data_IF_106877391178
#
_entry.id   IF_106877391178
#
_cell.length_a   1.000
_cell.length_b   1.000
_cell.length_c   1.000
_cell.angle_alpha   90.00
_cell.angle_beta   90.00
_cell.angle_gamma   90.00
#
_symmetry.space_group_name_H-M   'P 1'
#
loop_
_entity.id
_entity.type
_entity.pdbx_description
1 polymer ?
#
# COMPACT_ATOMS: atom_id res chain seq x y z
N UNK A 1 -14.45 25.90 -8.13
CA UNK A 1 -13.18 24.59 -7.97
C UNK A 1 -12.66 24.30 -6.28
N UNK A 2 -13.21 23.30 -6.46
CA UNK A 2 -13.33 22.44 -4.71
C UNK A 2 -11.41 22.15 -4.82
N UNK A 3 -11.16 23.27 -4.14
CA UNK A 3 -9.53 22.42 -3.67
C UNK A 3 -9.25 21.15 -3.10
N UNK A 4 -9.00 20.39 -4.10
CA UNK A 4 -9.04 18.92 -3.69
C UNK A 4 -7.24 18.54 -3.07
N UNK A 5 -7.20 18.47 -1.80
CA UNK A 5 -6.13 18.06 -1.06
C UNK A 5 -5.48 16.85 -1.62
N UNK A 6 -4.20 16.85 -1.77
CA UNK A 6 -3.63 15.69 -2.24
C UNK A 6 -2.55 15.50 -1.14
N UNK A 7 -2.20 14.08 -0.98
CA UNK A 7 -1.14 13.72 -0.13
C UNK A 7 -0.11 12.91 -1.11
N UNK A 8 1.45 13.55 -0.68
CA UNK A 8 2.58 13.34 -1.33
C UNK A 8 3.38 12.61 -0.29
N UNK A 9 3.53 11.32 -1.09
CA UNK A 9 4.71 10.35 -0.34
C UNK A 9 5.77 10.29 -1.11
N UNK A 10 7.39 11.15 -0.38
CA UNK A 10 7.97 10.93 -1.03
C UNK A 10 8.94 9.68 -0.53
N UNK A 11 9.69 8.67 -1.17
CA UNK A 11 10.85 8.15 -0.82
C UNK A 11 12.09 8.05 -0.85
N UNK A 12 12.80 7.92 0.28
CA UNK A 12 13.77 8.42 0.38
C UNK A 12 14.79 7.40 0.09
N UNK A 13 15.85 8.05 -0.94
CA UNK A 13 16.57 7.01 -1.87
C UNK A 13 17.95 6.69 -0.98
N UNK A 14 18.38 7.00 -0.09
CA UNK A 14 19.77 6.80 0.85
C UNK A 14 19.26 5.49 1.88
N UNK A 15 20.14 4.93 1.82
CA UNK A 15 19.99 3.59 2.80
C UNK A 15 20.68 4.05 4.00
N UNK A 16 21.31 4.95 4.43
CA UNK A 16 22.23 5.45 5.38
C UNK A 16 21.35 5.56 7.05
N UNK A 17 20.10 5.49 7.15
CA UNK A 17 20.28 5.95 8.57
C UNK A 17 19.35 4.54 9.10
N UNK A 18 18.74 3.08 8.67
CA UNK A 18 17.84 1.80 8.51
C UNK A 18 19.08 1.14 9.25
N UNK A 19 19.35 0.97 10.71
CA UNK A 19 20.19 0.60 11.49
C UNK A 19 19.96 -1.29 11.88
N UNK A 20 19.07 -1.62 10.98
CA UNK A 20 18.03 -2.81 11.53
C UNK A 20 17.96 -3.17 9.97
N UNK A 21 18.35 -3.68 9.28
CA UNK A 21 18.43 -4.19 8.27
C UNK A 21 19.35 -5.05 7.61
N UNK A 22 20.26 -5.77 8.39
CA UNK A 22 21.57 -6.93 8.02
C UNK A 22 20.98 -8.28 7.66
N UNK A 23 19.34 -7.92 9.01
CA UNK A 23 18.64 -9.67 8.68
C UNK A 23 18.10 -9.91 7.25
N UNK A 24 17.48 -8.63 6.65
CA UNK A 24 16.85 -9.36 5.63
C UNK A 24 17.88 -8.94 4.18
N UNK A 25 18.86 -8.41 4.09
CA UNK A 25 19.86 -7.68 3.07
C UNK A 25 21.17 -8.93 2.63
N UNK A 26 21.65 -9.65 3.65
CA UNK A 26 22.56 -10.06 3.42
C UNK A 26 22.93 -10.83 2.15
N UNK A 27 22.28 -11.43 1.70
CA UNK A 27 22.24 -12.39 0.44
C UNK A 27 21.76 -12.00 -1.22
N UNK A 28 20.91 -11.01 -1.16
CA UNK A 28 19.86 -10.74 -1.59
C UNK A 28 20.99 -9.65 -2.91
N UNK A 29 21.54 -10.23 -4.56
CA UNK A 29 22.31 -9.62 -5.41
C UNK A 29 21.03 -8.24 -5.54
N UNK A 30 19.33 -8.20 -5.37
CA UNK A 30 18.86 -7.21 -6.09
C UNK A 30 19.31 -5.72 -5.39
N UNK A 31 19.99 -5.76 -3.99
CA UNK A 31 20.32 -4.32 -3.21
C UNK A 31 21.74 -3.98 -3.68
N UNK A 32 22.32 -4.76 -5.03
CA UNK A 32 23.76 -3.92 -5.29
C UNK A 32 23.74 -2.26 -6.12
N UNK A 33 21.69 -2.43 -6.16
CA UNK A 33 21.36 -1.35 -6.95
C UNK A 33 19.93 -0.48 -6.08
N UNK A 34 20.44 0.19 -5.18
CA UNK A 34 19.26 0.56 -4.01
C UNK A 34 18.13 1.41 -5.17
N UNK A 35 18.86 2.64 -5.54
CA UNK A 35 17.62 3.01 -6.07
C UNK A 35 16.64 2.47 -7.12
N UNK A 36 17.20 1.50 -8.09
CA UNK A 36 15.87 0.56 -8.51
C UNK A 36 15.35 -0.16 -7.76
N UNK A 37 15.76 -1.16 -6.56
CA UNK A 37 14.73 -1.44 -5.33
C UNK A 37 13.75 -0.44 -4.92
N UNK A 38 14.45 0.57 -4.49
CA UNK A 38 13.11 1.75 -3.92
C UNK A 38 12.62 2.32 -5.08
N UNK A 39 12.77 1.84 -6.42
CA UNK A 39 11.93 2.56 -7.50
C UNK A 39 10.59 0.69 -8.10
N UNK A 40 11.21 0.28 -7.67
CA UNK A 40 10.14 -1.03 -7.42
C UNK A 40 8.97 -1.38 -6.39
N UNK A 41 10.03 -1.06 -5.55
CA UNK A 41 9.07 -0.90 -4.32
C UNK A 41 8.25 0.33 -4.28
N UNK A 42 7.85 1.53 -4.67
CA UNK A 42 7.22 2.30 -5.04
C UNK A 42 5.76 2.23 -5.98
N UNK A 43 6.66 1.45 -7.12
CA UNK A 43 5.89 0.86 -8.14
C UNK A 43 5.15 -0.55 -7.51
N UNK A 44 5.17 -1.02 -7.01
CA UNK A 44 4.95 -2.11 -6.19
C UNK A 44 3.50 -1.27 -4.88
N UNK A 45 4.04 -0.46 -4.54
CA UNK A 45 2.88 -0.14 -3.37
C UNK A 45 1.82 0.83 -4.31
N UNK A 46 2.34 1.57 -5.32
CA UNK A 46 1.13 2.28 -6.37
C UNK A 46 0.28 1.27 -6.86
N UNK A 47 0.41 0.01 -7.40
CA UNK A 47 -0.15 -0.90 -8.13
C UNK A 47 -0.82 -1.26 -6.66
N UNK A 48 -0.44 -2.00 -5.68
CA UNK A 48 -1.48 -2.65 -4.41
C UNK A 48 -2.03 -1.21 -4.02
N UNK A 49 -2.11 -0.24 -4.14
CA UNK A 49 -3.46 0.56 -3.89
C UNK A 49 -4.11 1.04 -4.82
N UNK A 50 -3.92 0.67 -5.98
CA UNK A 50 -4.84 0.32 -7.23
C UNK A 50 -5.64 -0.98 -6.86
N UNK A 51 -4.96 -2.05 -6.50
CA UNK A 51 -6.04 -3.37 -6.29
C UNK A 51 -6.84 -2.69 -5.11
N UNK A 52 -6.72 -2.12 -4.32
CA UNK A 52 -7.54 -1.76 -2.80
C UNK A 52 -8.79 -1.40 -3.46
N UNK A 53 -8.56 -0.08 -4.27
CA UNK A 53 -9.22 0.55 -4.51
C UNK A 53 -10.37 0.18 -5.20
N UNK A 54 -9.71 -0.71 -6.18
CA UNK A 54 -10.98 -2.29 -7.03
C UNK A 54 -11.32 -2.75 -6.36
N UNK A 55 -11.15 -3.47 -5.72
CA UNK A 55 -11.55 -4.15 -4.49
C UNK A 55 -12.34 -3.76 -3.24
N UNK A 56 -12.81 -2.56 -3.62
CA UNK A 56 -13.80 -1.43 -2.79
C UNK A 56 -13.70 -1.25 -1.24
N UNK A 57 -12.07 -1.44 -1.01
CA UNK A 57 -11.33 -0.67 0.18
C UNK A 57 -11.08 0.35 0.37
N UNK A 58 -12.03 1.00 1.64
CA UNK A 58 -11.51 2.25 1.66
C UNK A 58 -9.96 2.76 2.02
N UNK A 59 -9.53 3.10 1.04
CA UNK A 59 -7.91 3.75 1.48
C UNK A 59 -7.66 4.59 0.30
N UNK A 60 -6.47 5.27 0.20
CA UNK A 60 -6.03 6.78 -0.19
C UNK A 60 -5.95 5.80 -1.79
N UNK A 61 -6.47 6.44 -2.64
CA UNK A 61 -6.50 5.92 -4.20
C UNK A 61 -5.06 7.21 -4.89
N UNK A 62 -4.22 6.05 -4.97
CA UNK A 62 -3.29 6.63 -5.82
C UNK A 62 -2.99 7.07 -7.26
N UNK A 63 -3.37 8.71 -7.37
CA UNK A 63 -3.52 9.35 -8.02
C UNK A 63 -2.02 8.95 -9.51
N UNK A 64 -0.73 9.32 -9.04
CA UNK A 64 0.45 8.96 -10.03
C UNK A 64 1.31 9.03 -9.05
N UNK A 65 2.41 7.98 -9.75
CA UNK A 65 3.81 7.71 -9.57
C UNK A 65 4.70 8.51 -10.06
N UNK A 66 5.82 9.12 -9.80
CA UNK A 66 6.84 9.87 -11.00
C UNK A 66 8.30 9.43 -9.92
N UNK A 67 9.02 8.63 -10.67
CA UNK A 67 10.27 8.38 -10.15
C UNK A 67 10.18 7.50 -8.55
N UNK A 68 10.24 8.78 -7.50
CA UNK A 68 10.21 8.17 -5.72
C UNK A 68 9.34 8.88 -5.10
N UNK A 69 8.46 9.61 -6.09
CA UNK A 69 7.12 10.83 -5.38
C UNK A 69 6.13 9.83 -6.01
N UNK A 70 5.02 9.60 -4.93
CA UNK A 70 3.50 8.72 -5.18
C UNK A 70 2.65 9.80 -4.56
N UNK A 71 1.63 10.63 -5.67
CA UNK A 71 0.64 11.13 -5.61
C UNK A 71 -0.75 10.38 -5.13
N UNK A 72 -0.95 10.63 -4.21
CA UNK A 72 -2.51 10.09 -3.65
C UNK A 72 -3.10 10.90 -2.95
N UNK A 73 -5.05 10.62 -2.60
CA UNK A 73 -5.79 11.62 -2.30
C UNK A 73 -5.40 11.43 -1.01
N UNK A 74 -5.90 12.86 -0.43
CA UNK A 74 -5.64 12.97 0.97
C UNK A 74 -6.76 12.38 2.16
N UNK A 75 -6.76 11.51 2.98
CA UNK A 75 -7.24 11.24 3.93
C UNK A 75 -7.57 12.62 4.92
N UNK A 76 -8.39 12.95 4.83
CA UNK A 76 -8.57 14.34 5.98
C UNK A 76 -9.39 15.45 5.70
N UNK A 77 -9.68 16.78 6.36
CA UNK A 77 -10.30 17.31 5.75
C UNK A 77 -10.03 19.06 6.31
N UNK A 78 -10.08 19.84 5.43
CA UNK A 78 -9.59 21.27 5.51
C UNK A 78 -8.01 21.51 5.71
N UNK A 79 -7.57 20.38 5.14
CA UNK A 79 -5.86 20.67 5.06
C UNK A 79 -5.07 19.52 6.72
N UNK A 80 -5.98 19.26 7.28
CA UNK A 80 -5.44 18.41 8.41
C UNK A 80 -5.60 16.87 7.97
N UNK A 81 -4.61 16.27 8.60
CA UNK A 81 -4.35 14.42 8.16
C UNK A 81 -5.40 14.00 9.40
N UNK A 82 -6.37 13.09 8.51
CA UNK A 82 -6.88 12.26 10.18
C UNK A 82 -5.96 11.40 10.93
N UNK A 83 -6.48 11.52 12.18
CA UNK A 83 -5.82 11.09 13.27
C UNK A 83 -5.68 9.37 13.17
N UNK A 84 -4.47 8.87 13.88
CA UNK A 84 -4.22 7.72 13.58
C UNK A 84 -5.13 6.72 15.18
N UNK A 85 -5.58 5.59 14.18
CA UNK A 85 -6.22 5.29 15.19
C UNK A 85 -5.52 4.76 16.58
N UNK A 86 -4.22 4.43 17.22
CA UNK A 86 -3.67 4.81 18.32
C UNK A 86 -4.14 6.30 19.16
N UNK A 87 -4.08 7.18 17.90
CA UNK A 87 -3.97 8.55 18.78
C UNK A 87 -5.91 9.08 19.01
N UNK A 88 -6.63 7.75 18.93
CA UNK A 88 -8.00 7.84 19.17
C UNK A 88 -8.26 7.56 20.36
N UNK A 89 -9.09 8.10 21.10
CA UNK A 89 -9.88 8.25 22.64
C UNK A 89 -11.09 7.45 21.52
N UNK A 90 -11.21 6.00 22.58
CA UNK A 90 -12.20 4.91 22.37
C UNK A 90 -13.37 4.92 23.71
N UNK A 91 -14.62 5.20 23.41
CA UNK A 91 -15.60 5.70 24.25
C UNK A 91 -16.60 4.89 24.32
N UNK A 92 -16.89 4.14 22.55
CA UNK A 92 -18.45 3.59 22.53
C UNK A 92 -17.78 2.12 22.10
N UNK A 93 -18.12 1.12 22.74
CA UNK A 93 -17.58 -0.27 21.51
C UNK A 93 -18.22 -0.50 20.80
N UNK A 94 -19.38 0.11 20.75
CA UNK A 94 -19.81 -0.47 18.91
C UNK A 94 -18.48 -0.13 18.11
N UNK A 95 -19.01 1.28 18.08
CA UNK A 95 -17.66 1.84 17.22
C UNK A 95 -16.04 1.13 17.45
N UNK A 96 -15.30 0.73 18.73
CA UNK A 96 -14.74 0.00 18.84
C UNK A 96 -14.96 -1.12 17.53
N UNK A 97 -15.61 -1.98 17.89
CA UNK A 97 -15.85 -3.30 17.40
C UNK A 97 -16.09 -3.35 15.62
N UNK A 98 -16.95 -2.12 15.36
CA UNK A 98 -16.96 -2.14 13.50
C UNK A 98 -15.35 -1.77 13.11
N UNK A 99 -14.70 -0.41 14.05
CA UNK A 99 -13.45 -0.10 13.60
C UNK A 99 -12.43 -1.37 13.27
N UNK A 100 -12.55 -2.39 14.33
CA UNK A 100 -11.80 -3.84 14.37
C UNK A 100 -12.46 -4.44 13.08
N UNK A 101 -13.15 -4.62 12.51
CA UNK A 101 -13.63 -5.39 11.51
C UNK A 101 -12.91 -5.09 10.32
N UNK A 102 -13.33 -3.58 10.05
CA UNK A 102 -12.35 -2.75 9.14
C UNK A 102 -11.19 -2.75 8.98
N UNK A 103 -10.13 -2.98 10.20
CA UNK A 103 -8.87 -2.52 10.01
C UNK A 103 -8.66 -4.31 9.30
N UNK A 104 -9.44 -5.42 10.56
CA UNK A 104 -9.39 -6.78 9.94
C UNK A 104 -9.41 -6.91 8.44
N UNK A 105 -10.63 -6.28 7.43
CA UNK A 105 -10.50 -6.40 6.57
C UNK A 105 -9.73 -5.59 5.15
N UNK A 106 -9.21 -4.38 5.82
CA UNK A 106 -8.06 -3.64 5.39
C UNK A 106 -6.65 -4.97 5.14
N UNK A 107 -6.67 -5.53 6.17
CA UNK A 107 -5.24 -5.60 6.49
C UNK A 107 -5.18 -7.33 5.44
N UNK A 108 -6.33 -7.91 5.54
CA UNK A 108 -6.94 -9.14 4.51
C UNK A 108 -6.35 -8.99 3.53
N UNK A 109 -6.98 -8.09 3.13
CA UNK A 109 -6.71 -7.65 1.46
C UNK A 109 -5.62 -7.26 1.35
N UNK A 110 -4.85 -6.26 1.73
CA UNK A 110 -3.27 -6.11 1.35
C UNK A 110 -2.69 -6.77 1.61
N UNK A 111 -2.86 -7.75 2.75
CA UNK A 111 -1.93 -9.37 2.79
C UNK A 111 -2.20 -10.03 1.46
N UNK A 112 -3.37 -10.32 0.88
CA UNK A 112 -3.91 -10.87 -0.20
C UNK A 112 -3.12 -9.87 -1.64
N UNK A 113 -3.06 -8.98 -1.93
CA UNK A 113 -2.40 -8.00 -2.65
C UNK A 113 -1.08 -7.93 -2.88
N UNK A 114 -0.55 -7.90 -1.31
CA UNK A 114 0.96 -8.55 -1.38
C UNK A 114 1.61 -9.99 -2.00
N UNK A 115 0.57 -10.83 -1.32
CA UNK A 115 1.21 -12.50 -1.59
C UNK A 115 1.08 -12.85 -2.92
N UNK A 116 0.29 -12.09 -3.87
CA UNK A 116 -0.41 -12.48 -5.21
C UNK A 116 1.16 -12.04 -5.97
N UNK A 117 1.56 -11.20 -5.60
CA UNK A 117 2.92 -10.24 -6.38
C UNK A 117 3.73 -11.31 -6.15
N UNK A 118 4.17 -11.94 -5.11
CA UNK A 118 5.43 -12.65 -4.70
C UNK A 118 5.57 -13.88 -5.42
N UNK A 119 3.78 -14.68 -5.67
CA UNK A 119 3.96 -15.89 -6.34
C UNK A 119 3.83 -15.40 -7.80
N UNK A 120 4.27 -14.34 -8.78
CA UNK A 120 4.10 -14.02 -9.84
C UNK A 120 5.96 -13.83 -9.84
N UNK A 121 6.73 -13.94 -9.07
CA UNK A 121 8.09 -13.80 -9.51
C UNK A 121 8.30 -15.13 -9.17
N UNK A 122 7.46 -16.38 -8.58
CA UNK A 122 8.08 -18.04 -8.51
C UNK A 122 7.39 -18.37 -9.68
N UNK A 123 6.86 -18.06 -10.77
CA UNK A 123 6.23 -19.01 -11.96
C UNK A 123 6.73 -18.35 -13.39
N UNK A 124 7.59 -18.42 -13.48
CA UNK A 124 7.71 -18.69 -15.29
C UNK A 124 7.39 -19.92 -16.10
N UNK A 125 5.50 -19.66 -15.36
CA UNK A 125 4.86 -21.15 -15.32
C UNK A 125 3.47 -21.07 -15.23
N UNK A 126 3.02 -19.89 -16.56
CA UNK A 126 1.28 -20.20 -16.59
C UNK A 126 1.07 -19.09 -18.08
N UNK A 127 1.43 -18.93 -18.88
CA UNK A 127 1.47 -18.44 -20.32
C UNK A 127 -0.16 -18.72 -20.27
N UNK A 128 -1.03 -18.20 -20.66
CA UNK A 128 -2.40 -18.49 -20.62
C UNK A 128 -3.29 -18.52 -19.64
N UNK A 129 -4.49 -18.28 -19.51
CA UNK A 129 -5.57 -18.58 -18.28
C UNK A 129 -5.67 -18.07 -17.19
N UNK A 130 -5.78 -17.18 -16.47
CA UNK A 130 -7.10 -16.24 -16.13
C UNK A 130 -7.07 -15.24 -16.50
N UNK A 131 -8.31 -14.64 -17.36
CA UNK A 131 -9.09 -13.26 -17.08
C UNK A 131 -10.41 -13.57 -17.21
N UNK A 132 -10.48 -14.36 -15.81
CA UNK A 132 -12.34 -14.42 -15.26
C UNK A 132 -11.82 -14.42 -13.80
N UNK A 133 -12.95 -13.69 -13.71
CA UNK A 133 -13.64 -13.82 -12.09
C UNK A 133 -13.29 -13.68 -11.07
N UNK A 134 -12.82 -12.18 -10.69
CA UNK A 134 -13.20 -11.73 -8.92
C UNK A 134 -14.07 -10.93 -8.98
N UNK A 135 -14.91 -11.09 -9.37
CA UNK A 135 -16.64 -10.56 -8.54
C UNK A 135 -16.69 -10.49 -7.86
N UNK A 136 -16.22 -9.81 -6.92
CA UNK A 136 -16.70 -9.33 -5.34
C UNK A 136 -17.99 -9.53 -5.45
N UNK A 137 -18.82 -10.43 -4.32
CA UNK A 137 -20.38 -10.28 -4.10
C UNK A 137 -20.59 -8.76 -3.43
N UNK A 138 -21.74 -7.88 -3.29
CA UNK A 138 -22.13 -6.74 -2.70
C UNK A 138 -21.82 -6.73 -1.04
#
# INVERSE_FOLDING_TARGET
MVDEYCALKVYKMTLSQFKNRSEYVQDDYRFKNPRRVLRVWAEKEFTNLNRMVRGGVKCPEPIRLRKHIMIMSFIGSDGIAARKLKDVEWNDPEIIHDAFLQVKTVRAFFFFCIFFEELKLFRGFADATVRHSCSFPP
#
